data_IF_145540876267
#
_entry.id   IF_145540876267
#
_cell.length_a   1.000
_cell.length_b   1.000
_cell.length_c   1.000
_cell.angle_alpha   90.00
_cell.angle_beta   90.00
_cell.angle_gamma   90.00
#
_symmetry.space_group_name_H-M   'P 1'
#
loop_
_entity.id
_entity.type
_entity.pdbx_description
1 polymer ?
#
# COMPACT_ATOMS: atom_id res chain seq x y z
N UNK A 1 -22.73 -13.28 7.43
CA UNK A 1 -22.41 -13.12 8.65
C UNK A 1 -21.48 -12.07 8.93
N UNK A 2 -21.36 -11.06 9.49
CA UNK A 2 -20.57 -9.48 9.40
C UNK A 2 -18.85 -9.60 10.18
N UNK A 3 -18.28 -9.29 9.27
CA UNK A 3 -17.35 -8.33 10.35
C UNK A 3 -16.87 -7.32 9.37
N UNK A 4 -17.09 -5.78 9.57
CA UNK A 4 -15.95 -5.00 8.96
C UNK A 4 -15.08 -4.52 9.78
N UNK A 5 -13.82 -5.51 9.18
CA UNK A 5 -12.63 -5.43 9.56
C UNK A 5 -12.35 -4.20 9.74
N UNK A 6 -12.21 -3.83 10.34
CA UNK A 6 -10.94 -2.33 10.92
C UNK A 6 -10.05 -3.29 10.75
N UNK A 7 -9.23 -2.05 10.49
CA UNK A 7 -7.32 -3.21 10.37
C UNK A 7 -6.84 -3.15 12.00
N UNK A 8 -7.13 -4.28 13.03
CA UNK A 8 -6.73 -4.31 13.94
C UNK A 8 -5.62 -5.58 13.45
N UNK A 9 -4.61 -5.16 13.16
CA UNK A 9 -3.03 -5.75 13.30
C UNK A 9 -3.08 -6.02 14.56
N UNK A 10 -2.66 -7.19 14.50
CA UNK A 10 -2.62 -7.40 16.23
C UNK A 10 -1.03 -7.83 16.34
N UNK A 11 -0.19 -6.63 17.73
CA UNK A 11 0.76 -7.36 17.78
C UNK A 11 1.34 -7.80 18.90
N UNK A 12 1.55 -9.42 18.49
CA UNK A 12 1.98 -10.38 19.42
C UNK A 12 2.94 -10.13 20.15
N UNK A 13 3.02 -9.52 21.48
CA UNK A 13 4.55 -9.27 22.42
C UNK A 13 4.86 -10.81 22.91
N UNK A 14 5.75 -11.34 22.60
CA UNK A 14 6.30 -12.33 22.95
C UNK A 14 7.70 -11.76 23.21
N UNK A 15 8.53 -11.31 24.57
CA UNK A 15 9.81 -10.87 24.69
C UNK A 15 10.64 -12.20 25.03
N UNK A 16 11.40 -12.61 23.99
CA UNK A 16 12.97 -13.34 24.44
C UNK A 16 13.78 -12.21 24.67
N UNK A 17 14.64 -12.20 25.91
CA UNK A 17 15.14 -11.93 25.82
C UNK A 17 16.69 -12.00 25.92
N UNK A 18 17.42 -11.96 24.51
CA UNK A 18 18.79 -11.65 24.01
C UNK A 18 19.63 -10.69 24.35
N UNK A 19 20.13 -10.61 25.07
CA UNK A 19 21.02 -9.60 25.45
C UNK A 19 22.33 -9.41 24.77
N UNK A 20 22.43 -8.86 23.37
CA UNK A 20 23.72 -8.65 22.79
C UNK A 20 23.63 -7.01 22.33
N UNK A 21 24.50 -6.12 23.47
CA UNK A 21 24.47 -4.75 23.17
C UNK A 21 24.69 -4.70 21.57
N UNK A 22 24.53 -4.52 20.57
CA UNK A 22 24.19 -4.16 19.22
C UNK A 22 23.51 -2.84 19.96
N UNK A 23 24.65 -1.55 19.52
CA UNK A 23 24.36 -0.12 19.49
C UNK A 23 23.31 -0.08 18.62
N UNK A 24 22.16 -0.22 19.11
CA UNK A 24 21.11 0.35 17.95
C UNK A 24 21.15 1.89 17.90
N UNK A 25 22.13 2.58 16.79
CA UNK A 25 22.06 3.69 16.27
C UNK A 25 20.74 3.92 16.71
N UNK A 26 20.12 5.05 17.08
CA UNK A 26 18.60 5.21 16.88
C UNK A 26 18.44 6.03 15.66
N UNK A 27 18.43 5.34 14.19
CA UNK A 27 18.11 6.04 13.27
C UNK A 27 16.80 6.86 13.43
N UNK A 28 16.61 7.67 12.50
CA UNK A 28 15.89 9.24 12.91
C UNK A 28 14.99 8.18 11.80
N UNK A 29 13.38 8.30 12.19
CA UNK A 29 12.82 7.86 11.27
C UNK A 29 12.69 8.35 9.65
N UNK A 30 12.80 7.85 8.81
CA UNK A 30 12.55 8.53 7.27
C UNK A 30 10.91 9.42 7.47
N UNK A 31 10.57 10.34 6.89
CA UNK A 31 9.46 10.94 6.43
C UNK A 31 8.93 10.52 5.28
N UNK A 32 7.85 10.60 4.93
CA UNK A 32 7.05 10.18 4.07
C UNK A 32 7.35 10.70 2.56
N UNK A 33 8.14 11.85 2.27
CA UNK A 33 8.78 12.77 0.94
C UNK A 33 10.17 11.51 0.93
N UNK A 34 10.86 11.62 1.64
CA UNK A 34 12.16 10.46 1.63
C UNK A 34 11.84 9.20 1.16
N UNK A 35 10.89 8.16 1.68
CA UNK A 35 10.78 7.38 1.33
C UNK A 35 10.43 7.36 -0.07
N UNK A 36 9.20 8.34 -0.37
CA UNK A 36 8.30 8.22 -1.77
C UNK A 36 9.07 8.30 -3.03
N UNK A 37 10.39 9.24 -2.73
CA UNK A 37 11.17 9.83 -3.50
C UNK A 37 12.25 8.83 -3.66
N UNK A 38 12.59 7.48 -2.63
CA UNK A 38 13.31 6.49 -3.46
C UNK A 38 13.21 5.33 -4.88
N UNK A 39 14.03 5.76 -5.42
CA UNK A 39 14.23 5.01 -6.47
C UNK A 39 14.60 3.42 -6.27
N UNK A 40 14.65 3.16 -5.66
CA UNK A 40 14.98 1.81 -5.06
C UNK A 40 14.43 0.95 -4.62
N UNK A 41 13.60 1.68 -4.51
CA UNK A 41 12.05 0.82 -3.86
C UNK A 41 10.85 0.83 -4.94
N UNK A 42 11.01 1.87 -5.68
CA UNK A 42 9.53 2.43 -6.21
C UNK A 42 10.35 1.88 -7.76
N UNK A 43 9.10 1.18 -8.62
CA UNK A 43 8.95 0.96 -10.04
C UNK A 43 9.30 2.42 -10.66
N UNK A 44 9.23 2.43 -12.17
CA UNK A 44 8.92 3.64 -12.98
C UNK A 44 7.64 4.30 -13.24
N UNK A 45 6.68 3.95 -13.27
CA UNK A 45 5.39 4.03 -12.88
C UNK A 45 4.48 4.51 -11.69
N UNK A 46 5.50 4.60 -10.58
CA UNK A 46 4.55 4.64 -9.13
C UNK A 46 4.37 5.92 -9.07
N UNK A 47 4.56 6.92 -10.05
CA UNK A 47 4.35 8.49 -9.80
C UNK A 47 3.06 8.79 -10.17
N UNK A 48 2.96 7.52 -10.98
CA UNK A 48 1.14 7.95 -11.69
C UNK A 48 0.51 7.17 -10.78
N UNK A 49 0.59 6.22 -9.88
CA UNK A 49 -0.25 5.98 -8.43
C UNK A 49 -0.26 7.14 -7.66
N UNK A 50 1.14 7.75 -7.18
CA UNK A 50 0.94 8.48 -6.24
C UNK A 50 0.09 10.03 -6.44
N UNK A 51 0.28 10.03 -8.01
CA UNK A 51 -0.66 11.20 -8.35
C UNK A 51 -1.91 11.18 -8.28
N UNK A 52 -2.77 9.42 -8.13
CA UNK A 52 -3.97 9.86 -7.76
C UNK A 52 -4.65 9.80 -6.32
N UNK A 53 -3.17 9.89 -5.30
CA UNK A 53 -3.94 9.67 -3.67
C UNK A 53 -4.35 10.69 -3.51
N UNK A 54 -4.82 11.99 -3.58
CA UNK A 54 -5.73 13.22 -3.55
C UNK A 54 -7.33 12.73 -3.85
N UNK A 55 -6.92 11.72 -5.12
CA UNK A 55 -8.55 12.05 -5.35
C UNK A 55 -9.34 10.31 -4.68
N UNK A 56 -8.37 9.48 -4.10
CA UNK A 56 -8.56 8.71 -3.54
C UNK A 56 -8.74 8.88 -2.14
N UNK A 57 -8.04 9.75 -1.42
CA UNK A 57 -8.34 10.41 -0.42
C UNK A 57 -9.83 11.07 0.13
N UNK A 58 -10.56 10.93 -0.63
CA UNK A 58 -11.76 11.62 -1.13
C UNK A 58 -12.71 10.48 -0.99
N UNK A 59 -12.54 9.55 -1.01
CA UNK A 59 -13.29 8.04 -1.16
C UNK A 59 -13.86 7.47 0.19
N UNK A 60 -14.65 6.74 0.19
CA UNK A 60 -14.57 5.74 1.78
C UNK A 60 -13.99 4.82 2.43
N UNK A 61 -12.73 4.80 1.31
CA UNK A 61 -11.92 3.86 1.42
C UNK A 61 -10.47 4.70 1.85
N UNK A 62 -9.98 4.55 2.92
CA UNK A 62 -8.51 5.13 3.16
C UNK A 62 -7.75 4.74 3.00
N UNK A 63 -7.35 3.37 2.56
CA UNK A 63 -6.40 2.99 2.57
C UNK A 63 -6.51 2.15 0.64
N UNK A 64 -5.23 2.62 0.45
CA UNK A 64 -4.59 1.97 -0.95
C UNK A 64 -3.85 1.11 -0.41
N UNK A 65 -3.71 -0.04 -1.65
CA UNK A 65 -2.91 -0.93 -1.88
C UNK A 65 -2.04 -0.63 -3.11
N UNK A 66 -0.73 -0.73 -3.09
CA UNK A 66 -0.51 -1.23 -4.56
C UNK A 66 0.50 -2.28 -4.53
N UNK A 67 0.23 -3.37 -5.44
CA UNK A 67 1.13 -3.99 -6.20
C UNK A 67 2.15 -3.91 -7.08
N UNK A 68 3.18 -4.95 -7.45
CA UNK A 68 4.18 -4.60 -8.46
C UNK A 68 3.21 -4.06 -9.88
N UNK A 69 2.26 -4.13 -10.05
CA UNK A 69 1.31 -4.01 -11.36
C UNK A 69 0.01 -3.29 -11.10
N UNK A 70 -0.48 -3.44 -10.07
CA UNK A 70 -1.91 -2.99 -10.05
C UNK A 70 -2.06 -1.82 -8.54
N UNK A 71 -3.24 -1.43 -8.53
CA UNK A 71 -3.61 -0.30 -7.63
C UNK A 71 -5.03 -0.61 -7.02
N UNK A 72 -5.25 -0.82 -5.98
CA UNK A 72 -6.33 -1.29 -5.53
C UNK A 72 -6.62 -1.17 -4.47
N UNK A 73 -8.67 -1.34 -4.03
CA UNK A 73 -8.20 -0.37 -2.71
C UNK A 73 -8.92 -1.69 -1.52
N UNK A 74 -8.80 -1.23 0.04
CA UNK A 74 -8.28 -2.27 0.49
C UNK A 74 -10.01 -3.02 0.96
N UNK A 75 -10.82 -2.03 1.07
CA UNK A 75 -12.19 -2.27 1.47
C UNK A 75 -12.52 -3.36 0.26
N UNK A 76 -13.52 -4.59 1.28
CA UNK A 76 -13.77 -5.08 0.94
C UNK A 76 -14.99 -4.89 0.87
N UNK A 77 -15.91 -5.36 -0.10
CA UNK A 77 -17.18 -5.78 -0.01
C UNK A 77 -17.85 -7.00 -0.36
N UNK A 78 -19.46 -7.56 0.54
CA UNK A 78 -19.56 -8.69 -0.06
C UNK A 78 -19.96 -9.13 -1.13
N UNK A 79 -20.25 -8.10 -2.38
CA UNK A 79 -20.57 -8.53 -3.48
C UNK A 79 -20.32 -6.85 -4.70
N UNK A 80 -20.20 -7.39 -6.07
CA UNK A 80 -20.53 -6.51 -7.05
C UNK A 80 -21.54 -5.06 -6.53
N UNK A 81 -22.83 -5.67 -6.76
CA UNK A 81 -23.75 -4.83 -6.04
C UNK A 81 -23.17 -3.75 -4.95
N UNK A 82 -22.69 -4.41 -3.79
CA UNK A 82 -22.25 -3.84 -2.47
C UNK A 82 -21.29 -2.74 -2.94
N UNK A 83 -20.35 -2.93 -3.85
CA UNK A 83 -19.12 -1.86 -4.30
C UNK A 83 -19.90 -0.99 -5.47
N UNK A 84 -20.80 -0.97 -5.59
CA UNK A 84 -21.60 0.03 -6.77
C UNK A 84 -21.21 1.80 -6.34
N UNK A 85 -21.84 1.65 -5.37
CA UNK A 85 -21.71 3.14 -4.86
C UNK A 85 -19.88 3.73 -4.60
N UNK A 86 -19.45 2.39 -4.09
CA UNK A 86 -17.81 3.14 -3.83
C UNK A 86 -17.36 2.91 -5.47
N UNK A 87 -17.42 2.29 -6.21
CA UNK A 87 -17.41 2.24 -7.57
C UNK A 87 -17.58 3.66 -8.61
N UNK A 88 -18.83 4.26 -8.10
CA UNK A 88 -19.52 5.16 -8.83
C UNK A 88 -18.08 6.62 -8.07
N UNK A 89 -18.25 6.40 -6.82
CA UNK A 89 -17.82 7.65 -5.79
C UNK A 89 -15.89 8.03 -6.53
N UNK A 90 -16.01 6.87 -6.50
CA UNK A 90 -14.02 7.05 -7.29
C UNK A 90 -14.21 6.87 -8.14
N UNK A 91 -14.59 6.80 -9.32
CA UNK A 91 -14.87 6.91 -10.62
C UNK A 91 -15.22 8.63 -10.78
N UNK A 92 -16.34 9.16 -10.36
CA UNK A 92 -16.08 10.53 -9.71
C UNK A 92 -14.79 11.33 -9.56
N UNK A 93 -13.90 10.62 -8.54
CA UNK A 93 -13.13 11.41 -8.02
C UNK A 93 -12.11 11.54 -8.60
N UNK A 94 -12.07 9.88 -9.63
CA UNK A 94 -10.65 10.19 -10.54
C UNK A 94 -11.03 11.15 -11.88
N UNK A 95 -12.43 11.31 -12.00
CA UNK A 95 -12.65 12.84 -13.13
C UNK A 95 -12.26 14.02 -12.80
N UNK A 96 -11.02 14.00 -13.35
CA UNK A 96 -10.75 15.73 -13.07
C UNK A 96 -9.60 15.81 -11.81
N UNK A 97 -9.09 14.01 -11.38
CA UNK A 97 -7.48 14.13 -11.11
C UNK A 97 -6.47 14.96 -11.61
N UNK A 98 -6.37 14.96 -12.75
CA UNK A 98 -5.10 15.63 -13.44
C UNK A 98 -5.14 17.43 -13.09
N UNK A 99 -6.41 17.87 -12.61
CA UNK A 99 -6.48 19.21 -12.54
C UNK A 99 -6.24 19.36 -10.71
N UNK A 100 -6.07 18.37 -9.68
CA UNK A 100 -5.82 18.61 -8.24
C UNK A 100 -4.36 18.95 -8.26
N UNK A 101 -3.63 19.53 -6.88
CA UNK A 101 -2.67 20.14 -6.98
C UNK A 101 -1.65 19.10 -6.61
N UNK A 102 -2.01 17.92 -5.90
CA UNK A 102 -1.38 16.81 -5.88
C UNK A 102 -0.99 16.36 -6.90
N UNK A 103 -1.34 15.99 -7.98
CA UNK A 103 -0.97 15.79 -9.67
C UNK A 103 -0.28 16.42 -10.10
N UNK A 104 -0.56 17.69 -10.15
CA UNK A 104 0.60 18.78 -10.83
C UNK A 104 1.92 18.73 -10.47
N UNK A 105 1.92 18.73 -8.82
CA UNK A 105 3.27 18.94 -7.97
C UNK A 105 3.88 17.01 -8.13
N UNK A 106 3.18 16.05 -8.18
CA UNK A 106 3.54 15.05 -8.75
C UNK A 106 4.49 14.95 -9.62
N UNK A 107 3.64 15.39 -10.56
CA UNK A 107 4.26 15.37 -12.37
C UNK A 107 5.71 16.48 -12.18
N UNK A 108 5.40 17.08 -11.69
CA UNK A 108 6.45 18.42 -11.59
C UNK A 108 7.59 17.54 -11.09
N UNK A 109 7.66 17.11 -9.85
CA UNK A 109 8.65 16.47 -9.28
C UNK A 109 9.39 15.17 -9.31
N UNK A 110 8.32 14.67 -10.77
CA UNK A 110 8.44 12.82 -10.69
C UNK A 110 7.56 13.11 -11.95
N UNK A 111 8.69 13.53 -13.39
CA UNK A 111 7.47 13.13 -14.57
C UNK A 111 7.09 11.59 -14.63
N UNK A 112 6.07 11.96 -15.04
CA UNK A 112 5.06 10.27 -15.79
C UNK A 112 4.21 10.32 -17.41
N UNK A 113 4.00 9.80 -17.43
CA UNK A 113 2.85 9.85 -18.67
C UNK A 113 1.34 9.34 -17.65
N UNK A 114 0.55 10.00 -18.10
CA UNK A 114 -0.22 10.08 -17.32
C UNK A 114 -1.21 9.52 -18.53
N UNK A 115 -1.71 8.65 -17.54
CA UNK A 115 -3.14 7.85 -18.00
C UNK A 115 -4.47 6.97 -17.08
N UNK A 116 -5.59 7.51 -17.76
CA UNK A 116 -6.54 7.27 -16.93
C UNK A 116 -7.12 5.76 -16.45
N UNK A 117 -7.11 5.33 -15.18
CA UNK A 117 -6.66 3.90 -14.73
C UNK A 117 -8.94 3.78 -15.51
N UNK A 118 -8.51 2.33 -15.80
CA UNK A 118 -10.00 1.24 -16.17
C UNK A 118 -9.93 1.12 -14.42
N UNK A 119 -11.22 1.40 -14.45
CA UNK A 119 -11.90 0.94 -12.72
C UNK A 119 -13.08 -0.28 -12.81
N UNK A 120 -12.53 -1.57 -12.05
CA UNK A 120 -13.21 -2.05 -12.10
C UNK A 120 -13.57 -2.94 -10.76
N UNK A 121 -14.60 -3.73 -10.51
CA UNK A 121 -14.63 -4.79 -9.13
C UNK A 121 -14.00 -5.89 -9.32
N UNK A 122 -13.30 -6.50 -8.56
CA UNK A 122 -12.40 -7.46 -8.77
C UNK A 122 -12.71 -8.45 -7.71
N UNK A 123 -12.97 -9.95 -7.75
CA UNK A 123 -12.99 -10.75 -6.36
C UNK A 123 -11.79 -10.95 -6.14
N UNK A 124 -11.85 -10.97 -4.59
CA UNK A 124 -10.92 -11.04 -3.60
C UNK A 124 -10.37 -12.80 -4.09
N UNK A 125 -8.99 -12.65 -3.83
CA UNK A 125 -8.45 -14.46 -3.60
C UNK A 125 -8.70 -15.04 -2.48
N UNK A 126 -8.40 -14.20 -0.94
CA UNK A 126 -8.68 -14.70 -0.12
C UNK A 126 -10.44 -15.45 0.19
N UNK A 127 -11.20 -14.84 -0.18
CA UNK A 127 -13.08 -15.16 0.19
C UNK A 127 -14.06 -14.70 -1.14
N UNK A 128 -15.27 -15.02 -1.02
CA UNK A 128 -15.90 -14.32 -1.97
C UNK A 128 -16.55 -12.83 -1.69
N UNK A 129 -15.47 -12.12 -1.21
CA UNK A 129 -15.69 -10.80 -1.25
C UNK A 129 -15.16 -9.96 -2.51
N UNK A 130 -15.40 -8.66 -3.05
CA UNK A 130 -14.79 -8.37 -3.88
C UNK A 130 -14.68 -7.03 -3.78
N UNK A 131 -13.58 -6.21 -4.33
CA UNK A 131 -12.78 -4.85 -4.07
C UNK A 131 -13.05 -4.56 -5.52
N UNK A 132 -12.25 -2.92 -5.13
CA UNK A 132 -12.18 -2.13 -6.20
C UNK A 132 -11.06 -1.56 -6.91
N UNK A 133 -10.63 -1.88 -7.78
CA UNK A 133 -9.11 -2.45 -8.72
C UNK A 133 -9.14 -1.01 -9.70
N UNK A 134 -7.62 -0.41 -9.92
CA UNK A 134 -7.50 0.71 -10.41
C UNK A 134 -6.54 0.04 -12.00
N UNK A 135 -6.91 -0.09 -13.38
CA UNK A 135 -6.05 -0.81 -14.05
C UNK A 135 -5.80 0.11 -14.85
N UNK A 136 -4.41 0.49 -14.82
CA UNK A 136 -3.35 1.53 -15.75
C UNK A 136 -2.65 0.62 -17.28
N UNK A 137 -3.44 -0.80 -17.56
CA UNK A 137 -2.47 -1.24 -18.24
C UNK A 137 -1.41 -1.60 -17.57
N UNK A 138 -0.39 -2.29 -18.62
CA UNK A 138 0.88 -2.63 -18.28
C UNK A 138 1.98 -1.51 -17.33
N UNK A 139 2.27 -1.64 -16.09
CA UNK A 139 2.72 -0.87 -15.32
C UNK A 139 3.91 -1.33 -14.45
N UNK A 140 4.74 -1.09 -13.67
CA UNK A 140 5.62 -1.47 -13.15
C UNK A 140 5.47 -0.47 -11.61
N UNK A 141 4.57 -0.45 -11.00
CA UNK A 141 4.60 0.12 -9.55
C UNK A 141 5.66 -0.04 -8.41
N UNK A 142 6.46 -1.17 -8.43
CA UNK A 142 7.31 -1.52 -7.30
C UNK A 142 8.10 -2.65 -8.47
N UNK A 143 9.40 -2.32 -7.87
CA UNK A 143 10.51 -3.80 -8.35
C UNK A 143 10.23 -4.88 -8.05
N UNK A 144 10.03 -5.98 -9.15
CA UNK A 144 9.75 -6.96 -9.41
C UNK A 144 10.28 -7.66 -8.39
N UNK A 145 11.79 -7.46 -7.72
CA UNK A 145 12.53 -7.31 -7.24
C UNK A 145 12.64 -7.37 -6.15
N UNK A 146 12.13 -6.48 -5.26
CA UNK A 146 12.08 -5.56 -4.06
C UNK A 146 11.70 -6.25 -3.25
N UNK A 147 13.47 -6.12 -1.42
CA UNK A 147 12.94 -7.29 -0.94
C UNK A 147 12.47 -6.55 0.65
N UNK A 148 11.69 -6.89 1.61
CA UNK A 148 12.09 -6.25 2.99
C UNK A 148 13.51 -5.49 2.82
N UNK A 149 14.58 -6.75 3.14
CA UNK A 149 16.06 -6.29 3.27
C UNK A 149 16.51 -5.67 2.64
N UNK A 150 16.10 -4.74 1.61
CA UNK A 150 16.57 -3.95 0.40
C UNK A 150 16.16 -2.63 1.02
N UNK A 151 14.35 -2.75 1.05
CA UNK A 151 13.68 -1.65 2.85
C UNK A 151 14.78 -1.15 3.69
N UNK A 152 15.00 -2.18 4.60
CA UNK A 152 15.74 -1.84 5.77
C UNK A 152 17.04 -1.58 5.35
N UNK A 153 17.36 -1.73 4.57
CA UNK A 153 18.78 -0.71 4.04
C UNK A 153 18.81 0.69 3.89
N UNK A 154 17.72 0.67 3.16
CA UNK A 154 17.65 2.14 2.63
C UNK A 154 16.63 3.52 3.28
N UNK A 155 16.16 2.15 4.44
CA UNK A 155 14.90 2.90 5.10
C UNK A 155 15.23 3.23 7.04
N UNK A 156 15.81 1.82 7.05
CA UNK A 156 16.54 1.56 8.32
C UNK A 156 15.28 0.52 9.21
N UNK A 157 15.16 0.18 10.00
CA UNK A 157 14.30 -0.79 10.45
C UNK A 157 12.92 0.01 10.71
N UNK A 158 12.13 -1.15 10.38
CA UNK A 158 10.74 -0.60 10.59
C UNK A 158 10.07 0.21 11.67
N UNK A 159 9.56 1.17 11.54
CA UNK A 159 9.14 1.31 13.68
C UNK A 159 7.89 0.63 14.01
N UNK A 160 7.20 -0.12 13.34
CA UNK A 160 6.58 -1.57 13.81
C UNK A 160 6.69 -2.28 12.72
N UNK A 161 6.77 -3.74 13.46
CA UNK A 161 6.27 -5.08 12.58
C UNK A 161 5.47 -5.61 13.23
N UNK A 162 4.36 -6.14 12.70
CA UNK A 162 2.86 -6.96 12.70
C UNK A 162 2.43 -8.23 12.03
N UNK A 163 2.12 -8.62 11.86
CA UNK A 163 1.29 -9.93 10.98
C UNK A 163 -0.31 -10.12 11.21
N UNK A 164 -0.85 -10.74 10.28
CA UNK A 164 -1.97 -11.47 10.13
C UNK A 164 -1.47 -12.72 9.28
N UNK A 165 -3.00 -13.84 10.29
CA UNK A 165 -2.88 -14.98 9.59
C UNK A 165 -4.29 -14.96 9.17
N UNK A 166 -4.42 -15.51 7.65
CA UNK A 166 -5.59 -15.84 7.56
C UNK A 166 -5.73 -17.53 7.40
N UNK A 167 -6.64 -18.08 8.31
CA UNK A 167 -6.69 -19.22 8.52
C UNK A 167 -7.58 -20.20 6.57
N UNK A 168 -6.29 -21.20 6.23
CA UNK A 168 -7.27 -21.73 5.10
C UNK A 168 -8.44 -22.40 4.92
N UNK A 169 -9.06 -22.65 4.19
CA UNK A 169 -9.78 -23.47 4.27
C UNK A 169 -9.96 -24.82 3.83
N UNK A 170 -10.31 -25.32 4.68
CA UNK A 170 -10.07 -27.61 5.30
C UNK A 170 -8.51 -27.31 5.50
N UNK A 171 -7.51 -28.08 4.60
CA UNK A 171 -6.39 -28.61 4.66
C UNK A 171 -5.54 -27.56 4.44
N UNK A 172 -5.79 -26.27 3.58
CA UNK A 172 -4.67 -25.30 3.48
C UNK A 172 -3.97 -24.76 3.92
N UNK A 173 -2.52 -24.74 3.73
CA UNK A 173 -1.78 -23.90 4.85
C UNK A 173 -2.43 -22.32 5.18
N UNK A 174 -2.31 -21.95 6.33
CA UNK A 174 -2.58 -20.43 6.68
C UNK A 174 -1.53 -19.41 6.00
N UNK A 175 -1.95 -18.22 5.68
CA UNK A 175 -1.48 -17.57 4.70
C UNK A 175 -1.37 -16.38 5.94
N UNK A 176 0.17 -15.91 5.75
CA UNK A 176 0.33 -15.39 6.59
C UNK A 176 1.58 -14.11 6.27
N UNK A 177 0.79 -12.62 6.16
CA UNK A 177 1.71 -11.52 5.78
C UNK A 177 1.71 -10.68 7.13
N UNK A 178 3.18 -10.56 6.80
CA UNK A 178 3.60 -9.72 7.74
C UNK A 178 3.81 -8.06 7.20
N UNK A 179 3.29 -7.32 8.17
CA UNK A 179 3.59 -5.99 7.97
C UNK A 179 5.00 -5.04 8.04
N UNK A 180 5.13 -4.51 7.40
CA UNK A 180 6.59 -3.53 7.74
C UNK A 180 6.23 -2.10 7.69
N UNK A 181 5.74 -1.24 9.16
CA UNK A 181 5.19 -0.38 8.71
C UNK A 181 6.34 1.20 8.58
N UNK A 182 5.85 2.17 8.09
CA UNK A 182 7.34 3.39 8.05
C UNK A 182 6.19 4.43 8.03
N UNK A 183 6.89 5.84 8.39
CA UNK A 183 6.12 6.72 8.58
C UNK A 183 4.91 7.31 9.18
N UNK A 184 5.10 6.72 10.52
CA UNK A 184 4.06 6.84 11.42
C UNK A 184 2.73 5.98 10.85
N UNK A 185 2.84 5.02 10.50
CA UNK A 185 1.99 3.73 9.27
C UNK A 185 1.01 4.70 7.81
N UNK A 186 1.95 5.90 7.47
CA UNK A 186 1.86 6.39 5.94
C UNK A 186 1.78 5.22 4.82
N UNK A 187 3.04 4.52 5.40
CA UNK A 187 3.25 3.59 4.32
C UNK A 187 3.60 2.87 5.03
N UNK A 188 3.16 1.18 4.77
CA UNK A 188 3.22 -0.24 5.21
C UNK A 188 3.54 -1.14 4.33
N UNK A 189 5.04 -1.74 4.18
CA UNK A 189 5.56 -2.99 3.51
C UNK A 189 4.79 -4.24 3.61
N UNK A 190 4.28 -4.84 2.79
CA UNK A 190 3.86 -6.18 3.21
C UNK A 190 4.77 -7.64 2.14
N UNK A 191 5.02 -8.50 2.81
CA UNK A 191 5.49 -9.31 2.66
C UNK A 191 4.77 -10.72 2.83
N UNK A 192 4.57 -11.99 1.62
CA UNK A 192 3.49 -13.55 2.35
C UNK A 192 4.28 -14.50 2.45
N UNK A 193 4.26 -15.11 3.10
CA UNK A 193 4.58 -16.86 3.71
C UNK A 193 4.41 -17.39 2.07
N UNK A 194 3.76 -17.28 1.28
CA UNK A 194 3.30 -17.91 -0.10
C UNK A 194 4.32 -17.29 -1.12
N UNK A 195 5.02 -16.85 -0.69
CA UNK A 195 6.25 -15.84 -2.15
C UNK A 195 6.57 -17.13 -2.24
N UNK A 196 7.45 -17.56 -3.32
CA UNK A 196 7.96 -18.41 -3.66
C UNK A 196 9.65 -17.91 -3.24
N UNK A 197 10.03 -16.53 -3.14
CA UNK A 197 11.05 -15.93 -2.39
C UNK A 197 11.15 -15.61 -1.67
N UNK A 198 12.02 -15.44 -0.63
CA UNK A 198 12.28 -14.93 0.58
C UNK A 198 11.99 -13.51 0.91
N UNK A 199 11.51 -12.96 1.65
CA UNK A 199 11.11 -11.60 2.07
C UNK A 199 11.13 -10.91 0.52
N UNK A 200 10.57 -11.16 0.03
CA UNK A 200 9.58 -10.34 -1.43
C UNK A 200 8.91 -9.33 -0.87
N UNK A 201 8.41 -8.26 -1.53
CA UNK A 201 7.02 -7.44 -1.25
C UNK A 201 6.04 -7.88 -2.72
N UNK A 202 5.44 -8.29 -1.72
CA UNK A 202 4.00 -8.58 -2.00
C UNK A 202 3.02 -7.50 -2.78
N UNK A 203 2.83 -6.78 -1.41
CA UNK A 203 2.60 -5.10 -1.93
C UNK A 203 2.78 -4.09 -0.72
N UNK A 204 2.22 -2.98 -1.21
CA UNK A 204 2.60 -1.50 0.08
C UNK A 204 1.23 -0.85 0.18
N UNK A 205 0.68 -1.34 1.13
CA UNK A 205 -0.43 0.00 1.92
C UNK A 205 -0.12 1.79 2.38
N UNK A 206 -1.18 2.65 1.64
CA UNK A 206 -0.83 3.64 1.73
C UNK A 206 -1.97 4.26 2.76
N UNK A 207 -2.29 4.49 3.61
CA UNK A 207 -2.98 5.58 4.23
C UNK A 207 -2.99 7.17 3.58
N UNK A 208 -4.16 7.42 2.79
CA UNK A 208 -3.74 8.49 1.88
C UNK A 208 -4.65 9.07 2.34
N UNK A 209 -5.01 9.55 3.81
CA UNK A 209 -5.05 11.27 3.64
C UNK A 209 -3.52 11.07 4.50
N UNK A 210 -3.22 10.20 5.19
CA UNK A 210 -1.82 11.07 5.90
C UNK A 210 -1.11 10.79 4.60
N UNK A 211 -0.61 10.61 3.85
CA UNK A 211 0.28 10.10 2.37
C UNK A 211 -0.20 11.88 1.81
N UNK A 212 -1.58 12.21 1.59
CA UNK A 212 -1.92 13.75 0.91
C UNK A 212 -1.66 14.73 1.75
N UNK A 213 -1.87 14.96 2.86
CA UNK A 213 -1.46 15.68 3.92
C UNK A 213 0.34 15.80 3.91
N UNK A 214 1.42 14.84 3.98
CA UNK A 214 2.35 14.99 4.15
C UNK A 214 2.97 15.21 2.25
N UNK A 215 2.58 14.98 1.53
CA UNK A 215 2.81 15.39 -0.01
C UNK A 215 2.49 16.95 -0.34
N UNK A 216 1.34 16.86 0.25
CA UNK A 216 1.11 18.72 -0.49
C UNK A 216 2.08 19.71 0.50
N UNK A 217 2.29 19.41 1.71
CA UNK A 217 3.42 20.19 2.86
C UNK A 217 4.78 20.38 1.93
N UNK A 218 5.30 19.20 0.79
CA UNK A 218 6.65 18.87 1.30
C UNK A 218 6.67 19.39 -0.38
N UNK A 219 5.88 18.46 -1.27
CA UNK A 219 5.96 19.37 -2.56
C UNK A 219 6.12 20.34 -3.27
N UNK A 220 6.36 20.84 -4.43
CA UNK A 220 7.01 22.33 -4.19
C UNK A 220 6.24 22.22 -5.75
#
# INVERSE_FOLDING_TARGET
MRYPSFLRVVFGGLALLFAGQASSQVTKPKTVLEIISNRVIWGKDFPLALAQMEALSKSDDKTAELSPTKMTLSKLYANAQAADASLKSITKALIGAERQDLFKKTKKNFPFEARSPKIEVVKAPQNDSVFVSLNFGPTEFLRPDLRITQIEKELGAAERVGYRVYEGRGEERPLIITYHSYADGAIIFAESNYSDQPRLVDRVYFDTPKLVTALKSSLK
#
